data_IF_535219904388
#
_entry.id   IF_535219904388
#
_cell.length_a   1.000
_cell.length_b   1.000
_cell.length_c   1.000
_cell.angle_alpha   90.00
_cell.angle_beta   90.00
_cell.angle_gamma   90.00
#
_symmetry.space_group_name_H-M   'P 1'
#
loop_
_entity.id
_entity.type
_entity.pdbx_description
1 polymer ?
#
# COMPACT_ATOMS: atom_id res chain seq x y z
N UNK A 1 -22.77 15.38 -9.60
CA UNK A 1 -22.50 14.17 -10.13
C UNK A 1 -21.86 13.81 -11.96
N UNK A 2 -20.71 13.87 -12.28
CA UNK A 2 -20.00 13.17 -13.10
C UNK A 2 -20.86 12.21 -13.75
N UNK A 3 -21.62 12.23 -14.94
CA UNK A 3 -22.37 10.95 -15.56
C UNK A 3 -20.81 9.98 -15.80
N UNK A 4 -20.88 8.41 -15.02
CA UNK A 4 -20.34 7.69 -15.39
C UNK A 4 -20.45 6.97 -17.07
N UNK A 5 -19.37 7.09 -17.37
CA UNK A 5 -19.38 7.25 -18.97
C UNK A 5 -18.68 5.53 -19.41
N UNK A 6 -19.39 5.08 -20.44
CA UNK A 6 -19.60 3.20 -20.83
C UNK A 6 -18.09 3.15 -20.65
N UNK A 7 -17.19 4.09 -21.15
CA UNK A 7 -15.42 3.72 -21.37
C UNK A 7 -15.05 3.57 -20.31
N UNK A 8 -15.30 4.20 -18.74
CA UNK A 8 -15.06 4.11 -17.80
C UNK A 8 -15.76 3.05 -16.93
N UNK A 9 -16.64 2.36 -17.42
CA UNK A 9 -16.82 1.47 -16.98
C UNK A 9 -16.41 0.24 -17.21
N UNK A 10 -16.09 0.27 -18.77
CA UNK A 10 -15.39 -1.00 -19.17
C UNK A 10 -13.97 -1.05 -18.59
N UNK A 11 -13.58 0.01 -18.68
CA UNK A 11 -11.89 0.33 -18.04
C UNK A 11 -12.18 -0.08 -16.67
N UNK A 12 -12.80 -0.04 -15.79
CA UNK A 12 -13.29 -0.23 -14.31
C UNK A 12 -13.24 -2.08 -13.51
N UNK A 13 -13.93 -2.52 -14.96
CA UNK A 13 -14.48 -3.64 -15.22
C UNK A 13 -13.12 -4.60 -15.57
N UNK A 14 -12.28 -3.98 -16.77
CA UNK A 14 -11.29 -4.64 -16.85
C UNK A 14 -9.83 -4.62 -15.40
N UNK A 15 -10.19 -3.74 -15.06
CA UNK A 15 -9.18 -3.42 -13.37
C UNK A 15 -9.07 -4.30 -12.59
N UNK A 16 -10.80 -4.33 -12.28
CA UNK A 16 -11.34 -5.58 -11.42
C UNK A 16 -10.74 -6.70 -12.11
N UNK A 17 -11.00 -7.54 -13.22
CA UNK A 17 -10.67 -8.99 -13.62
C UNK A 17 -9.30 -8.65 -13.60
N UNK A 18 -8.45 -7.68 -13.62
CA UNK A 18 -6.71 -7.83 -13.50
C UNK A 18 -6.49 -8.37 -12.49
N UNK A 19 -7.24 -7.71 -11.46
CA UNK A 19 -7.08 -7.40 -9.61
C UNK A 19 -7.14 -9.11 -9.52
N UNK A 20 -8.40 -9.51 -9.56
CA UNK A 20 -8.93 -10.71 -8.99
C UNK A 20 -8.31 -11.84 -9.77
N UNK A 21 -7.44 -11.94 -11.17
CA UNK A 21 -6.63 -12.67 -11.53
C UNK A 21 -5.04 -12.93 -10.80
N UNK A 22 -5.10 -11.50 -10.41
CA UNK A 22 -3.52 -11.54 -9.54
C UNK A 22 -3.87 -12.26 -8.58
N UNK A 23 -4.40 -11.76 -7.67
CA UNK A 23 -5.22 -12.27 -5.92
C UNK A 23 -5.56 -13.46 -6.32
N UNK A 24 -6.38 -14.23 -7.21
CA UNK A 24 -6.67 -15.74 -6.85
C UNK A 24 -6.07 -16.24 -6.06
N UNK A 25 -4.37 -16.79 -6.61
CA UNK A 25 -3.69 -17.54 -6.46
C UNK A 25 -2.89 -16.96 -4.85
N UNK A 26 -3.56 -15.95 -4.19
CA UNK A 26 -2.89 -15.38 -2.62
C UNK A 26 -4.76 -15.14 -1.67
N UNK A 27 -5.06 -16.51 -1.39
CA UNK A 27 -6.09 -16.32 -0.72
C UNK A 27 -6.10 -15.36 0.08
N UNK A 28 -5.59 -14.64 1.30
CA UNK A 28 -5.15 -13.52 2.33
C UNK A 28 -5.04 -12.51 1.56
N UNK A 29 -4.83 -11.80 0.49
CA UNK A 29 -4.69 -10.60 -0.09
C UNK A 29 -6.23 -10.52 -1.06
N UNK A 30 -6.52 -11.85 -1.54
CA UNK A 30 -7.94 -11.60 -1.98
C UNK A 30 -9.34 -11.47 -0.99
N UNK A 31 -9.09 -12.75 0.37
CA UNK A 31 -10.25 -12.07 1.09
C UNK A 31 -10.31 -10.89 1.75
N UNK A 32 -8.52 -9.80 1.64
CA UNK A 32 -8.78 -8.83 1.88
C UNK A 32 -9.78 -7.67 1.37
N UNK A 33 -9.31 -8.19 -0.09
CA UNK A 33 -10.35 -7.52 -1.16
C UNK A 33 -11.57 -7.56 -1.12
N UNK A 34 -12.21 -8.96 -0.54
CA UNK A 34 -13.39 -9.14 -0.71
C UNK A 34 -13.88 -8.59 0.35
N UNK A 35 -13.35 -8.44 1.71
CA UNK A 35 -13.92 -7.52 2.51
C UNK A 35 -14.10 -6.48 2.74
N UNK A 36 -13.36 -5.69 1.99
CA UNK A 36 -13.41 -3.91 1.40
C UNK A 36 -14.25 -3.98 0.76
N UNK A 37 -14.63 -4.80 -0.33
CA UNK A 37 -15.90 -4.69 -1.40
C UNK A 37 -17.25 -4.79 -0.41
N UNK A 38 -17.01 -5.76 0.53
CA UNK A 38 -18.54 -6.33 1.20
C UNK A 38 -18.33 -4.59 2.26
N UNK A 39 -17.59 -4.20 3.03
CA UNK A 39 -17.72 -3.12 4.14
C UNK A 39 -17.92 -2.12 3.72
N UNK A 40 -17.46 -1.59 2.82
CA UNK A 40 -17.49 -0.36 2.02
C UNK A 40 -17.47 -0.31 0.20
N UNK A 41 -18.39 -0.44 -0.45
CA UNK A 41 -18.86 -0.17 -1.83
C UNK A 41 -18.30 0.81 -2.30
N UNK A 42 -18.75 1.80 -1.79
CA UNK A 42 -18.08 2.91 -2.18
C UNK A 42 -16.85 3.42 -2.31
N UNK A 43 -16.12 3.20 -1.31
CA UNK A 43 -14.73 3.58 -1.88
C UNK A 43 -13.81 2.23 -2.38
N UNK A 44 -14.31 1.24 -2.33
CA UNK A 44 -14.23 0.03 -3.13
C UNK A 44 -14.30 0.88 -4.68
N UNK A 45 -15.59 1.13 -5.18
CA UNK A 45 -15.56 1.55 -6.30
C UNK A 45 -14.94 3.31 -6.65
N UNK A 46 -14.56 3.84 -5.71
CA UNK A 46 -13.48 4.92 -5.81
C UNK A 46 -12.34 4.83 -6.01
N UNK A 47 -11.48 3.42 -5.39
CA UNK A 47 -10.09 2.93 -5.87
C UNK A 47 -10.48 2.41 -7.42
N UNK A 48 -11.22 1.57 -7.64
CA UNK A 48 -11.05 1.13 -9.13
C UNK A 48 -11.57 2.01 -10.20
N UNK A 49 -12.12 3.39 -9.87
CA UNK A 49 -12.39 4.24 -11.06
C UNK A 49 -10.95 4.97 -10.79
N UNK A 50 -10.08 5.23 -9.56
CA UNK A 50 -8.87 5.90 -9.95
C UNK A 50 -7.74 4.90 -10.27
N UNK A 51 -7.66 3.47 -10.06
CA UNK A 51 -6.63 2.59 -10.85
C UNK A 51 -7.42 2.82 -12.65
N UNK A 52 -8.47 3.06 -12.77
CA UNK A 52 -8.67 2.94 -14.54
C UNK A 52 -8.50 4.34 -14.34
N UNK A 53 -8.13 5.53 -14.01
CA UNK A 53 -7.80 7.07 -14.13
C UNK A 53 -6.33 6.89 -14.39
N UNK A 54 -5.91 6.38 -12.91
CA UNK A 54 -4.33 7.16 -13.09
C UNK A 54 -3.68 5.68 -12.95
N UNK A 55 -4.10 4.81 -12.31
CA UNK A 55 -3.27 3.95 -11.41
C UNK A 55 -2.62 3.01 -12.67
N UNK A 56 -2.12 3.27 -13.55
CA UNK A 56 -1.88 1.82 -14.75
C UNK A 56 -0.67 1.97 -14.65
N UNK A 57 0.65 3.09 -14.04
CA UNK A 57 1.91 2.98 -13.97
C UNK A 57 2.81 1.98 -12.85
N UNK A 58 1.73 1.91 -11.77
CA UNK A 58 2.18 1.20 -10.71
C UNK A 58 1.27 -0.51 -10.73
N UNK A 59 0.24 -0.61 -11.16
CA UNK A 59 -0.89 -1.77 -11.60
C UNK A 59 0.61 -2.30 -12.75
N UNK A 60 1.14 -1.80 -13.78
CA UNK A 60 1.89 -2.43 -14.78
C UNK A 60 3.52 -3.19 -13.95
N UNK A 61 3.84 -2.28 -12.36
CA UNK A 61 5.23 -2.64 -12.12
C UNK A 61 4.93 -4.17 -10.94
N UNK A 62 3.54 -3.64 -10.81
CA UNK A 62 2.74 -4.39 -9.36
C UNK A 62 1.38 -4.70 -9.33
N UNK A 63 0.67 -5.18 -9.60
CA UNK A 63 -0.93 -5.64 -9.67
C UNK A 63 -1.42 -5.38 -8.50
N UNK A 64 -0.77 -6.51 -7.38
CA UNK A 64 -1.14 -6.92 -5.73
C UNK A 64 -0.42 -5.54 -5.07
N UNK A 65 0.41 -5.43 -5.28
CA UNK A 65 1.06 -4.50 -4.42
C UNK A 65 0.29 -3.41 -4.64
N UNK A 66 -0.08 -2.58 -5.96
CA UNK A 66 -0.90 -1.41 -6.47
C UNK A 66 -2.73 -1.47 -5.31
N UNK A 67 -2.98 -2.29 -5.60
CA UNK A 67 -4.69 -2.86 -5.07
C UNK A 67 -4.29 -2.45 -3.62
N UNK A 68 -3.62 -3.03 -3.05
CA UNK A 68 -3.50 -3.27 -1.24
C UNK A 68 -3.20 -1.97 -0.77
N UNK A 69 -1.75 -1.24 -1.36
CA UNK A 69 -1.97 0.50 -1.13
C UNK A 69 -3.05 1.10 -1.45
N UNK A 70 -3.72 1.00 -2.26
CA UNK A 70 -4.73 1.87 -2.84
C UNK A 70 -5.76 1.33 -1.65
N UNK A 71 -6.05 0.21 -1.40
CA UNK A 71 -7.16 0.17 -0.55
C UNK A 71 -6.80 0.18 1.11
N UNK A 72 -5.66 0.01 1.37
CA UNK A 72 -5.39 0.30 2.75
C UNK A 72 -5.19 2.05 2.88
N UNK A 73 -4.62 2.52 1.92
CA UNK A 73 -4.71 4.00 1.89
C UNK A 73 -6.13 5.04 1.22
N UNK A 74 -7.10 4.40 1.18
CA UNK A 74 -8.55 5.04 1.11
C UNK A 74 -8.57 6.56 1.17
N UNK A 75 -8.22 6.95 2.28
CA UNK A 75 -8.16 8.03 2.73
C UNK A 75 -6.96 9.16 2.06
N UNK A 76 -6.57 8.61 1.03
CA UNK A 76 -5.64 9.52 0.17
C UNK A 76 -6.80 10.18 -1.02
N UNK A 77 -6.99 11.78 -0.03
CA UNK A 77 -8.48 11.91 -1.00
C UNK A 77 -8.89 12.10 -2.10
N UNK A 78 -9.63 12.17 -3.42
CA UNK A 78 -9.76 12.73 -4.28
C UNK A 78 -9.50 13.88 -4.83
N UNK A 79 -9.65 15.37 -4.09
CA UNK A 79 -8.63 16.38 -4.11
C UNK A 79 -7.12 16.28 -3.90
N UNK A 80 -6.78 15.29 -2.62
CA UNK A 80 -5.14 15.33 -2.94
C UNK A 80 -4.79 14.61 -3.95
N UNK A 81 -5.68 14.23 -4.50
CA UNK A 81 -5.15 12.39 -5.95
C UNK A 81 -4.98 14.04 -7.26
N UNK A 82 -5.90 14.45 -7.23
CA UNK A 82 -6.78 16.04 -8.25
C UNK A 82 -5.42 16.92 -8.51
N UNK A 83 -5.62 16.86 -7.42
CA UNK A 83 -4.52 18.52 -7.33
C UNK A 83 -2.97 18.45 -6.99
N UNK A 84 -2.75 16.57 -6.21
CA UNK A 84 -0.98 16.85 -5.66
C UNK A 84 -1.06 14.95 -5.89
N UNK A 85 -1.05 15.01 -7.30
CA UNK A 85 -0.36 13.33 -8.06
C UNK A 85 0.70 12.92 -7.26
N UNK A 86 1.55 13.44 -6.43
CA UNK A 86 2.42 13.33 -5.82
C UNK A 86 3.15 12.08 -4.99
N UNK A 87 1.24 12.32 -3.57
CA UNK A 87 0.92 11.90 -2.62
C UNK A 87 0.96 9.65 -2.91
N UNK A 88 0.37 9.85 -3.80
CA UNK A 88 0.43 8.05 -3.85
C UNK A 88 1.27 7.35 -4.60
N UNK A 89 2.21 8.33 -5.34
CA UNK A 89 3.64 8.14 -6.13
C UNK A 89 5.01 8.17 -4.79
N UNK A 90 4.74 9.12 -3.70
CA UNK A 90 5.50 9.06 -2.65
C UNK A 90 5.09 7.84 -2.38
N UNK A 91 3.60 7.58 -1.56
CA UNK A 91 3.93 6.12 -0.80
C UNK A 91 4.31 5.02 -1.56
N UNK A 92 3.66 4.84 -2.93
CA UNK A 92 4.55 3.58 -3.38
C UNK A 92 6.10 3.52 -3.24
N UNK A 93 6.84 4.88 -3.95
CA UNK A 93 8.00 4.96 -3.94
C UNK A 93 9.20 4.68 -2.57
N UNK A 94 8.00 5.29 -1.28
CA UNK A 94 8.75 5.08 -0.23
C UNK A 94 9.22 3.73 0.37
N UNK A 95 7.41 2.92 0.06
CA UNK A 95 7.72 1.43 0.33
C UNK A 95 7.86 0.72 -0.09
N UNK A 96 8.61 0.88 -1.71
CA UNK A 96 9.24 0.12 -2.69
C UNK A 96 10.67 0.72 -2.59
N UNK A 97 11.22 1.41 -1.66
CA UNK A 97 12.48 1.46 -1.58
C UNK A 97 12.87 1.76 -0.06
N UNK A 98 12.03 1.56 0.80
CA UNK A 98 12.19 1.93 2.51
C UNK A 98 11.67 0.81 2.99
N UNK A 99 10.59 0.13 2.58
CA UNK A 99 10.13 -0.65 3.00
C UNK A 99 8.66 -0.28 3.44
N UNK A 100 8.30 -1.72 4.51
CA UNK A 100 7.57 -1.37 4.96
C UNK A 100 6.99 -0.27 6.80
N UNK A 101 7.93 -0.13 6.93
CA UNK A 101 8.68 1.35 8.04
C UNK A 101 8.12 2.82 7.58
N UNK A 102 8.59 2.57 6.22
CA UNK A 102 7.86 4.15 5.54
C UNK A 102 6.66 4.29 5.43
N UNK A 103 5.88 3.49 5.81
CA UNK A 103 4.26 3.75 6.20
C UNK A 103 3.82 4.73 7.19
N UNK A 104 4.48 4.60 8.26
CA UNK A 104 4.43 5.67 9.50
C UNK A 104 4.23 7.26 8.94
N UNK A 105 5.03 7.90 7.68
CA UNK A 105 5.07 8.51 7.20
C UNK A 105 3.52 9.02 6.56
N UNK A 106 2.99 8.11 6.42
CA UNK A 106 1.25 8.00 5.48
C UNK A 106 0.13 7.73 6.80
N UNK A 107 0.83 7.58 7.73
CA UNK A 107 -0.66 7.48 9.02
C UNK A 107 -1.69 8.15 9.07
N UNK A 108 -1.53 9.41 8.54
CA UNK A 108 -2.72 10.63 8.07
C UNK A 108 -3.62 9.78 7.51
N UNK A 109 -3.32 8.61 6.53
CA UNK A 109 -4.60 8.55 5.66
C UNK A 109 -5.07 7.20 5.62
N UNK A 110 -4.61 6.56 7.03
CA UNK A 110 -5.04 5.11 7.17
C UNK A 110 -5.40 5.03 8.78
N UNK A 111 -6.69 4.74 9.45
CA UNK A 111 -6.38 4.21 10.85
C UNK A 111 -5.82 3.82 11.36
N UNK A 112 -5.14 4.05 12.56
CA UNK A 112 -3.78 3.83 13.17
C UNK A 112 -3.90 2.09 13.82
N UNK A 113 -5.07 1.67 13.83
CA UNK A 113 -5.43 -0.13 13.97
C UNK A 113 -5.20 -1.17 12.57
N UNK A 114 -5.39 -0.32 11.74
CA UNK A 114 -5.32 -0.94 10.48
C UNK A 114 -3.72 -0.61 9.98
N UNK A 115 -3.28 0.13 10.24
CA UNK A 115 -1.63 0.47 10.13
C UNK A 115 -1.23 -0.39 11.10
N UNK A 116 -1.42 -0.76 12.05
CA UNK A 116 -0.66 -1.62 13.35
C UNK A 116 -1.05 -3.11 12.27
N UNK A 117 -2.25 -3.52 12.23
CA UNK A 117 -2.10 -4.96 11.59
C UNK A 117 -1.47 -4.87 10.84
N UNK A 118 -1.43 -4.03 9.80
CA UNK A 118 -0.69 -4.60 8.35
C UNK A 118 0.83 -4.56 8.86
N UNK A 119 1.87 -3.33 9.41
CA UNK A 119 2.77 -3.54 9.68
C UNK A 119 3.37 -4.75 10.84
N UNK A 120 2.50 -5.17 12.04
CA UNK A 120 3.10 -6.15 12.78
C UNK A 120 3.04 -7.08 12.70
N UNK A 121 1.77 -7.65 11.75
CA UNK A 121 1.13 -9.15 11.13
C UNK A 121 1.95 -9.39 9.91
N UNK A 122 3.14 -10.56 10.41
CA UNK A 122 3.89 -10.78 9.01
C UNK A 122 3.26 -11.63 8.26
N UNK A 123 1.86 -11.88 7.92
CA UNK A 123 1.11 -12.12 7.13
C UNK A 123 -0.01 -11.18 6.90
N UNK A 124 -0.04 -10.13 7.04
CA UNK A 124 -0.71 -9.19 6.56
C UNK A 124 -0.84 -9.00 4.85
N UNK A 125 -1.53 -8.56 4.35
CA UNK A 125 -1.90 -8.27 2.46
C UNK A 125 -0.81 -7.57 2.35
N UNK A 126 -0.56 -6.15 3.20
CA UNK A 126 0.53 -5.23 2.84
C UNK A 126 1.96 -5.91 2.84
N UNK A 127 2.51 -6.94 3.95
CA UNK A 127 3.50 -7.52 3.79
C UNK A 127 3.49 -8.85 2.92
N UNK A 128 2.03 -9.41 2.48
CA UNK A 128 2.66 -10.58 1.38
C UNK A 128 2.38 -9.84 0.01
N UNK A 129 2.06 -8.63 -0.01
CA UNK A 129 2.25 -8.13 -1.63
C UNK A 129 3.61 -7.59 -1.57
N UNK A 130 4.35 -6.98 -0.97
CA UNK A 130 5.39 -6.15 -1.07
C UNK A 130 6.77 -7.51 -1.01
N UNK A 131 6.60 -8.97 -0.02
CA UNK A 131 7.71 -9.54 -0.27
C UNK A 131 7.31 -10.00 -1.60
N UNK A 132 6.01 -10.64 -2.16
CA UNK A 132 6.26 -10.54 -3.85
C UNK A 132 6.54 -10.34 -4.61
N UNK A 133 6.50 -8.59 -4.54
CA UNK A 133 7.32 -7.89 -5.38
C UNK A 133 8.60 -8.10 -5.44
N UNK A 134 8.79 -8.23 -3.74
CA UNK A 134 10.49 -8.22 -3.59
C UNK A 134 11.30 -9.57 -4.43
N UNK A 135 10.01 -10.67 -4.17
CA UNK A 135 10.70 -12.10 -4.34
C UNK A 135 11.27 -12.18 -6.49
N UNK A 136 10.47 -11.20 -7.10
CA UNK A 136 10.40 -10.98 -8.07
C UNK A 136 11.77 -10.47 -8.76
N UNK A 137 12.04 -8.78 -7.68
CA UNK A 137 13.12 -8.30 -7.91
C UNK A 137 14.44 -8.31 -7.23
N UNK A 138 14.44 -9.24 -6.23
CA UNK A 138 15.81 -9.19 -5.51
C UNK A 138 16.16 -10.50 -6.06
N UNK A 139 16.08 -11.11 -6.81
CA UNK A 139 16.93 -12.46 -7.84
C UNK A 139 17.13 -12.20 -9.14
N UNK A 140 15.80 -11.13 -9.36
CA UNK A 140 16.81 -10.28 -10.94
C UNK A 140 17.81 -9.27 -10.62
N UNK A 141 18.32 -8.82 -9.49
CA UNK A 141 19.30 -7.69 -8.92
C UNK A 141 20.64 -8.71 -8.50
N UNK A 142 20.36 -9.69 -8.13
CA UNK A 142 21.35 -10.67 -7.26
C UNK A 142 22.02 -11.02 -8.59
N UNK A 143 21.29 -11.71 -9.42
CA UNK A 143 21.83 -12.55 -10.74
C UNK A 143 22.70 -11.10 -11.46
N UNK A 144 21.87 -9.99 -11.90
CA UNK A 144 22.97 -9.09 -12.67
C UNK A 144 24.23 -8.92 -12.15
N UNK A 145 24.82 -8.69 -10.79
CA UNK A 145 25.58 -8.90 -10.14
C UNK A 145 26.85 -9.89 -10.13
N UNK A 146 25.89 -11.32 -10.75
CA UNK A 146 26.52 -12.79 -10.24
C UNK A 146 26.64 -12.99 -8.83
N UNK A 147 25.45 -12.98 -8.28
CA UNK A 147 25.53 -13.44 -6.89
C UNK A 147 24.20 -14.41 -7.12
N UNK A 148 24.75 -16.06 -7.61
CA UNK A 148 24.10 -17.00 -7.54
C UNK A 148 23.98 -17.98 -6.31
N UNK A 149 22.36 -18.24 -6.29
CA UNK A 149 22.53 -19.03 -4.73
C UNK A 149 21.69 -20.50 -5.16
N UNK A 150 22.42 -21.54 -4.72
CA UNK A 150 22.06 -22.72 -4.92
C UNK A 150 21.03 -23.34 -4.62
N UNK A 151 20.10 -22.93 -3.60
CA UNK A 151 18.85 -23.39 -2.91
C UNK A 151 17.35 -21.90 -2.40
N UNK A 152 17.71 -20.76 -3.21
CA UNK A 152 17.25 -19.65 -3.18
C UNK A 152 16.91 -19.22 -1.73
N UNK A 153 17.51 -19.65 -0.62
CA UNK A 153 17.89 -19.54 0.82
C UNK A 153 18.11 -18.00 0.89
N UNK A 154 19.14 -17.11 0.00
CA UNK A 154 20.24 -15.70 -0.01
C UNK A 154 18.81 -15.25 -0.70
N UNK A 155 18.21 -15.42 -1.58
CA UNK A 155 17.11 -14.32 -2.45
C UNK A 155 16.04 -14.14 -1.56
N UNK A 156 15.59 -15.59 -0.66
CA UNK A 156 14.02 -15.11 0.27
C UNK A 156 14.56 -14.37 1.39
N UNK A 157 16.02 -14.89 1.75
CA UNK A 157 16.63 -14.12 2.85
C UNK A 157 16.50 -12.41 2.84
N UNK A 158 16.85 -12.43 1.64
CA UNK A 158 17.22 -10.93 1.52
C UNK A 158 15.97 -10.26 0.91
N UNK A 159 14.65 -10.85 0.23
CA UNK A 159 13.70 -10.19 -0.08
C UNK A 159 12.71 -10.39 1.08
N UNK A 160 13.03 -10.78 2.41
CA UNK A 160 12.21 -11.05 3.38
C UNK A 160 12.86 -9.53 4.08
N UNK A 161 14.10 -9.46 4.13
CA UNK A 161 14.33 -8.38 5.15
C UNK A 161 14.24 -6.63 3.83
N UNK A 162 14.10 -7.11 2.81
CA UNK A 162 13.78 -5.64 2.18
C UNK A 162 12.64 -5.08 2.35
N UNK A 163 11.55 -6.15 2.43
CA UNK A 163 10.32 -5.91 2.88
C UNK A 163 10.70 -5.18 3.79
N UNK A 164 11.00 -5.59 4.94
CA UNK A 164 10.59 -5.47 6.26
C UNK A 164 11.81 -3.70 6.31
N UNK A 165 12.53 -3.63 5.81
CA UNK A 165 13.77 -2.49 5.76
C UNK A 165 14.18 -1.30 4.77
N UNK A 166 13.27 -2.40 3.27
CA UNK A 166 14.07 -1.45 2.14
C UNK A 166 15.31 -1.79 1.68
N UNK A 167 15.43 -1.72 0.28
CA UNK A 167 16.50 -1.83 -0.28
C UNK A 167 18.18 -1.80 0.01
N UNK A 168 18.56 -1.01 0.46
CA UNK A 168 19.69 -0.37 1.63
C UNK A 168 19.48 -1.25 2.70
N UNK A 169 18.90 -1.27 3.84
CA UNK A 169 19.10 -1.57 4.92
C UNK A 169 19.16 -3.06 4.86
N UNK A 170 18.09 -3.40 4.02
CA UNK A 170 17.54 -5.22 3.70
C UNK A 170 18.64 -5.75 3.18
N UNK A 171 19.68 -5.02 2.06
CA UNK A 171 20.93 -6.09 1.74
C UNK A 171 21.60 -6.12 2.73
N UNK A 172 21.51 -4.95 3.22
CA UNK A 172 22.54 -5.62 4.38
C UNK A 172 22.38 -6.44 5.25
N UNK A 173 21.73 -7.45 5.47
CA UNK A 173 21.33 -8.63 6.13
C UNK A 173 22.02 -9.85 5.28
N UNK A 174 22.13 -9.52 3.86
CA UNK A 174 23.08 -10.86 2.98
C UNK A 174 25.03 -10.38 2.98
N UNK A 175 25.34 -9.34 3.26
CA UNK A 175 26.36 -8.81 3.14
C UNK A 175 27.51 -9.98 3.71
N UNK A 176 27.37 -10.81 5.13
CA UNK A 176 28.37 -11.33 5.16
C UNK A 176 28.30 -12.89 4.81
N UNK A 177 27.26 -12.89 3.98
CA UNK A 177 26.90 -13.95 2.58
C UNK A 177 27.16 -14.41 1.41
N UNK A 178 28.03 -13.27 0.92
CA UNK A 178 28.22 -12.95 -0.24
C UNK A 178 29.47 -12.50 -0.28
N UNK A 179 30.70 -12.87 -1.31
CA UNK A 179 31.78 -12.26 -1.28
C UNK A 179 31.97 -10.43 -0.87
N UNK A 180 32.76 -9.89 -0.65
CA UNK A 180 33.14 -8.40 -0.40
C UNK A 180 33.13 -8.15 -2.03
N UNK A 181 34.03 -8.56 -2.88
CA UNK A 181 34.05 -8.23 -4.56
C UNK A 181 32.93 -7.89 -5.04
N UNK A 182 31.72 -8.87 -4.66
CA UNK A 182 30.35 -8.41 -5.08
C UNK A 182 29.71 -7.49 -4.60
N UNK A 183 29.83 -7.59 -3.24
CA UNK A 183 28.77 -6.65 -2.04
C UNK A 183 28.89 -5.43 -2.62
N UNK A 184 30.08 -4.88 -2.79
CA UNK A 184 30.43 -3.09 -2.60
C UNK A 184 29.89 -2.81 -4.00
N UNK A 185 30.07 -3.64 -5.42
CA UNK A 185 29.45 -3.22 -6.28
C UNK A 185 27.79 -3.19 -6.22
N UNK A 186 27.03 -4.22 -5.59
CA UNK A 186 25.62 -4.11 -5.94
C UNK A 186 25.02 -2.97 -4.49
N UNK A 187 25.94 -2.51 -3.82
CA UNK A 187 25.55 -1.74 -3.48
C UNK A 187 25.35 -0.34 -3.29
N UNK A 188 26.57 -0.22 -4.20
CA UNK A 188 26.47 0.56 -4.61
C UNK A 188 25.31 1.32 -5.93
N UNK A 189 25.33 0.09 -6.43
CA UNK A 189 23.94 0.10 -7.60
C UNK A 189 22.86 0.66 -6.91
N UNK A 190 22.72 0.10 -5.67
CA UNK A 190 21.46 0.39 -5.13
C UNK A 190 21.44 1.78 -4.52
N UNK A 191 22.29 1.96 -3.69
CA UNK A 191 22.34 3.31 -3.84
C UNK A 191 22.09 4.47 -4.84
N UNK A 192 22.54 4.17 -5.66
CA UNK A 192 21.93 5.05 -6.93
C UNK A 192 20.69 5.02 -8.08
N UNK A 193 20.39 3.83 -7.75
CA UNK A 193 19.16 3.55 -7.84
C UNK A 193 17.88 3.96 -6.79
N UNK A 194 18.61 3.59 -5.43
CA UNK A 194 17.65 4.56 -4.98
C UNK A 194 17.10 6.46 -4.84
N UNK A 195 18.85 7.03 -5.11
CA UNK A 195 18.90 8.08 -4.89
C UNK A 195 18.32 8.51 -6.16
N UNK A 196 18.54 8.06 -7.22
CA UNK A 196 17.54 8.66 -8.70
C UNK A 196 16.25 9.11 -8.53
N UNK A 197 15.67 8.24 -7.16
CA UNK A 197 14.17 8.38 -7.46
C UNK A 197 13.81 9.41 -5.85
N UNK A 198 14.73 10.03 -4.90
CA UNK A 198 14.23 10.58 -3.92
C UNK A 198 15.05 12.20 -4.78
N UNK A 199 15.64 12.47 -6.18
CA UNK A 199 15.62 13.57 -6.74
C UNK A 199 14.75 13.85 -7.37
N UNK A 200 14.08 13.24 -7.91
CA UNK A 200 12.47 13.69 -8.59
C UNK A 200 11.03 13.90 -7.87
N UNK A 201 11.28 13.83 -6.45
CA UNK A 201 10.34 13.95 -5.28
C UNK A 201 10.78 15.08 -4.55
N UNK A 202 9.96 16.55 -4.53
CA UNK A 202 9.87 17.16 -3.74
C UNK A 202 9.38 17.02 -2.52
N UNK A 203 9.51 17.48 -1.26
CA UNK A 203 8.91 17.40 -0.08
C UNK A 203 7.09 17.40 -0.44
N UNK A 204 6.09 16.57 -0.34
CA UNK A 204 4.63 16.29 -0.39
C UNK A 204 4.09 17.40 0.54
N UNK A 205 3.84 18.73 0.04
CA UNK A 205 3.08 19.78 0.26
C UNK A 205 2.15 18.96 1.42
N UNK A 206 2.21 19.25 2.77
CA UNK A 206 1.22 18.75 3.49
C UNK A 206 -0.51 19.63 3.53
N UNK A 207 -1.24 18.08 2.56
CA UNK A 207 -2.42 18.47 2.00
C UNK A 207 -2.85 19.20 3.61
N UNK A 208 -3.88 20.24 3.25
CA UNK A 208 -4.65 20.88 4.28
C UNK A 208 -5.75 19.93 5.16
N UNK A 209 -5.24 19.43 6.33
CA UNK A 209 -6.05 18.67 7.16
C UNK A 209 -7.52 19.39 7.18
N UNK A 210 -8.39 18.38 7.17
CA UNK A 210 -9.75 18.96 7.16
C UNK A 210 -9.34 19.22 8.78
N UNK A 211 -10.14 20.15 9.51
CA UNK A 211 -10.40 21.05 10.90
C UNK A 211 -11.10 19.90 11.53
N UNK A 212 -10.92 19.05 12.02
CA UNK A 212 -11.78 18.47 13.31
C UNK A 212 -13.01 19.21 13.60
N UNK A 213 -13.94 19.36 12.92
CA UNK A 213 -14.75 20.54 13.60
C UNK A 213 -16.00 19.85 14.73
N UNK A 214 -15.50 20.49 16.02
CA UNK A 214 -16.38 20.32 17.03
C UNK A 214 -16.42 22.07 17.77
N UNK A 215 -17.70 22.18 17.62
CA UNK A 215 -18.02 23.45 18.46
C UNK A 215 -18.52 24.91 17.10
N UNK A 216 -19.85 24.45 16.23
CA UNK A 216 -20.85 25.21 16.91
C UNK A 216 -22.48 25.10 16.55
N UNK A 217 -23.13 25.20 17.48
CA UNK A 217 -24.79 25.02 17.99
C UNK A 217 -25.27 25.60 16.66
N UNK A 218 -26.53 25.28 16.17
CA UNK A 218 -27.50 25.49 15.91
C UNK A 218 -27.65 25.37 14.04
N UNK A 219 -28.68 24.68 13.90
CA UNK A 219 -29.93 25.06 12.26
C UNK A 219 -29.24 23.98 11.62
N UNK A 220 -30.42 23.33 11.40
CA UNK A 220 -30.53 22.19 10.35
C UNK A 220 -30.32 22.45 8.74
N UNK A 221 -29.67 21.39 8.06
CA UNK A 221 -30.23 20.67 6.97
C UNK A 221 -29.08 20.20 6.36
N UNK A 222 -29.88 18.91 6.04
CA UNK A 222 -29.19 17.47 5.34
C UNK A 222 -28.02 16.89 5.06
N UNK A 223 -28.38 15.72 5.61
CA UNK A 223 -27.23 14.61 5.77
C UNK A 223 -25.92 14.58 4.57
N UNK A 224 -24.97 14.09 5.06
CA UNK A 224 -23.72 13.40 4.63
C UNK A 224 -22.88 12.58 5.28
N UNK A 225 -22.74 13.43 6.21
CA UNK A 225 -20.95 13.74 7.23
C UNK A 225 -20.95 12.79 8.00
N UNK A 226 -22.23 11.57 8.81
CA UNK A 226 -22.08 11.04 9.83
C UNK A 226 -22.00 9.61 10.12
N UNK A 227 -21.79 8.87 8.49
CA UNK A 227 -21.41 7.14 8.54
C UNK A 227 -20.50 6.46 9.38
N UNK A 228 -19.07 7.69 9.02
CA UNK A 228 -17.47 7.24 9.34
C UNK A 228 -17.94 7.43 11.15
N UNK A 229 -18.68 7.96 11.91
CA UNK A 229 -18.41 8.10 13.00
C UNK A 229 -19.80 7.02 13.73
N UNK A 230 -20.48 6.56 13.14
CA UNK A 230 -21.34 5.93 13.60
C UNK A 230 -20.89 4.41 13.98
N UNK A 231 -20.03 4.39 12.98
CA UNK A 231 -19.74 2.87 12.67
C UNK A 231 -18.73 2.45 13.70
N UNK A 232 -17.89 3.18 14.57
CA UNK A 232 -16.94 2.94 15.39
C UNK A 232 -17.84 3.09 16.95
N UNK A 233 -19.12 3.98 16.94
CA UNK A 233 -19.68 3.45 18.18
C UNK A 233 -20.47 2.50 18.65
N UNK A 234 -20.61 1.63 17.31
CA UNK A 234 -21.50 0.61 18.26
C UNK A 234 -20.59 -0.90 17.76
N UNK A 235 -19.25 -0.68 17.90
CA UNK A 235 -18.33 -1.74 18.34
C UNK A 235 -18.22 -1.90 19.92
N UNK A 236 -18.41 -0.87 20.55
CA UNK A 236 -18.57 -1.31 22.37
C UNK A 236 -19.87 -1.79 22.72
N UNK A 237 -20.75 -1.95 22.02
CA UNK A 237 -21.84 -2.42 22.92
C UNK A 237 -22.03 -4.11 23.07
N UNK A 238 -20.86 -4.97 22.11
CA UNK A 238 -21.44 -5.93 22.03
C UNK A 238 -20.87 -7.22 23.20
N UNK A 239 -19.70 -6.63 23.94
CA UNK A 239 -18.89 -7.29 24.91
C UNK A 239 -19.47 -6.93 26.22
N UNK A 240 -21.02 -6.71 26.33
CA UNK A 240 -21.30 -7.05 27.98
C UNK A 240 -22.64 -7.08 27.94
N UNK A 241 -22.77 -8.63 27.61
CA UNK A 241 -24.03 -9.19 27.85
C UNK A 241 -23.23 -10.47 28.20
N UNK A 242 -22.32 -11.30 28.93
CA UNK A 242 -21.97 -12.84 29.59
C UNK A 242 -21.67 -12.21 30.62
N UNK A 243 -22.29 -11.90 31.67
CA UNK A 243 -22.23 -12.34 32.73
C UNK A 243 -23.60 -12.10 33.57
N UNK A 244 -24.67 -12.78 33.87
CA UNK A 244 -25.76 -13.08 34.87
C UNK A 244 -26.56 -14.10 34.67
N UNK A 245 -26.63 -15.18 34.49
CA UNK A 245 -27.39 -15.88 35.08
C UNK A 245 -27.19 -17.60 34.87
#
# INVERSE_FOLDING_TARGET
MIEETHLLKVIKEHVYQRWETACEKQPKIWEFIKKVNDESKEDFEMVLRRAAEYGSEYTKSSSMLSIVLQLLFTGIDDDCLLNEPKVFADLWNSVTNEGIASCDRFKQYISEDDLKEQMNEPSSSLILALHLYYQEKVPELLKQHHISNSKNTLYNLAAESVTQHGWISGIQAIKGKIPPNKYEPLIKKIREMVSSISTSLEEPSPCPRIPSSVDQSSQDTSGTTNLRKLLIKNRKFSEIDKEEK
#
